data_IF_799566179053
#
_entry.id   IF_799566179053
#
_cell.length_a   1.000
_cell.length_b   1.000
_cell.length_c   1.000
_cell.angle_alpha   90.00
_cell.angle_beta   90.00
_cell.angle_gamma   90.00
#
_symmetry.space_group_name_H-M   'P 1'
#
loop_
_entity.id
_entity.type
_entity.pdbx_description
1 polymer ?
#
# COMPACT_ATOMS: atom_id res chain seq x y z
N UNK A 1 15.47 -17.51 38.69
CA UNK A 1 14.92 -17.32 36.82
C UNK A 1 13.56 -16.64 36.30
N UNK A 2 12.59 -16.29 37.22
CA UNK A 2 11.39 -15.60 36.01
C UNK A 2 11.31 -14.44 36.27
N UNK A 3 12.52 -13.46 36.68
CA UNK A 3 12.39 -11.94 36.75
C UNK A 3 13.06 -11.77 34.85
N UNK A 4 13.99 -12.31 34.93
CA UNK A 4 14.81 -12.26 33.66
C UNK A 4 13.80 -12.29 32.57
N UNK A 5 13.47 -13.85 32.32
CA UNK A 5 12.00 -14.20 32.01
C UNK A 5 11.09 -13.29 31.67
N UNK A 6 10.50 -12.79 32.46
CA UNK A 6 9.45 -11.74 32.10
C UNK A 6 10.13 -10.55 31.69
N UNK A 7 11.24 -9.53 31.94
CA UNK A 7 11.70 -8.79 31.20
C UNK A 7 11.90 -9.02 29.98
N UNK A 8 12.48 -9.87 29.76
CA UNK A 8 12.40 -9.98 28.01
C UNK A 8 11.24 -10.26 27.20
N UNK A 9 10.53 -11.02 27.90
CA UNK A 9 8.75 -11.00 27.07
C UNK A 9 8.91 -9.63 26.91
N UNK A 10 8.40 -8.89 28.04
CA UNK A 10 8.22 -7.19 27.85
C UNK A 10 8.44 -6.60 26.52
N UNK A 11 9.95 -6.38 27.06
CA UNK A 11 10.51 -6.07 25.93
C UNK A 11 10.21 -6.52 24.36
N UNK A 12 10.17 -8.26 24.36
CA UNK A 12 9.45 -8.53 22.54
C UNK A 12 8.26 -8.15 22.46
N UNK A 13 7.16 -7.41 23.60
CA UNK A 13 6.03 -6.88 22.93
C UNK A 13 6.29 -5.69 22.92
N UNK A 14 7.43 -5.14 23.52
CA UNK A 14 7.46 -3.56 23.25
C UNK A 14 8.40 -3.49 21.38
N UNK A 15 8.91 -4.00 21.24
CA UNK A 15 9.40 -4.60 20.04
C UNK A 15 8.51 -4.51 18.70
N UNK A 16 7.12 -5.72 19.10
CA UNK A 16 6.49 -6.21 18.52
C UNK A 16 5.45 -5.11 18.23
N UNK A 17 4.72 -4.64 19.58
CA UNK A 17 4.28 -3.14 19.17
C UNK A 17 4.33 -2.05 18.30
N UNK A 18 6.18 -1.76 18.37
CA UNK A 18 6.62 -0.88 17.70
C UNK A 18 6.97 -1.54 15.85
N UNK A 19 7.21 -2.20 15.58
CA UNK A 19 6.46 -3.03 14.36
C UNK A 19 5.50 -2.40 14.01
N UNK A 20 4.50 -3.67 14.66
CA UNK A 20 3.08 -3.20 14.31
C UNK A 20 2.48 -1.72 13.86
N UNK A 21 3.18 -0.63 15.12
CA UNK A 21 2.74 0.28 14.88
C UNK A 21 3.47 1.35 13.59
N UNK A 22 4.69 1.32 13.08
CA UNK A 22 4.81 1.13 11.42
C UNK A 22 4.03 1.01 10.43
N UNK A 23 3.25 -0.16 10.53
CA UNK A 23 2.80 -1.07 9.56
C UNK A 23 1.16 -0.82 9.58
N UNK A 24 0.94 -0.21 10.93
CA UNK A 24 -0.43 -0.52 11.33
C UNK A 24 -1.92 0.22 10.59
N UNK A 25 -1.36 1.62 9.55
CA UNK A 25 -2.35 2.31 8.73
C UNK A 25 -2.37 1.59 7.52
N UNK A 26 -1.72 0.67 7.09
CA UNK A 26 -1.43 0.19 5.92
C UNK A 26 -1.41 -1.14 5.68
N UNK A 27 -2.06 -2.03 6.63
CA UNK A 27 -2.17 -3.53 6.57
C UNK A 27 -3.54 -3.40 5.51
N UNK A 28 -4.45 -2.48 5.37
CA UNK A 28 -5.65 -1.89 4.73
C UNK A 28 -5.23 -1.34 3.38
N UNK A 29 -4.18 -0.61 2.98
CA UNK A 29 -3.81 -0.33 1.74
C UNK A 29 -3.01 -1.63 1.33
N UNK A 30 -2.25 -2.16 1.75
CA UNK A 30 -0.99 -2.83 1.15
C UNK A 30 -1.60 -4.50 1.40
N UNK A 31 -1.14 -4.82 3.10
CA UNK A 31 -1.24 -6.38 3.46
C UNK A 31 -2.30 -6.65 3.03
N UNK A 32 -3.54 -6.85 3.51
CA UNK A 32 -4.50 -7.42 2.89
C UNK A 32 -5.00 -7.27 1.30
N UNK A 33 -4.99 -6.01 0.71
CA UNK A 33 -5.01 -5.87 -0.73
C UNK A 33 -4.26 -6.59 -1.36
N UNK A 34 -2.96 -6.56 -1.12
CA UNK A 34 -2.28 -7.16 -2.16
C UNK A 34 -1.75 -8.94 -1.63
N UNK A 35 -2.30 -9.28 -0.57
CA UNK A 35 -2.48 -10.43 -0.44
C UNK A 35 -3.99 -11.25 -1.12
N UNK A 36 -4.90 -10.54 -1.37
CA UNK A 36 -5.97 -11.02 -2.05
C UNK A 36 -6.10 -10.86 -3.39
N UNK A 37 -5.65 -9.53 -4.38
CA UNK A 37 -4.91 -9.55 -5.39
C UNK A 37 -3.58 -11.00 -5.58
N UNK A 38 -2.87 -11.33 -5.34
CA UNK A 38 -2.11 -12.37 -5.02
C UNK A 38 -2.37 -13.90 -5.28
N UNK A 39 -3.63 -14.15 -4.31
CA UNK A 39 -4.68 -15.21 -4.35
C UNK A 39 -5.55 -14.81 -5.64
N UNK A 40 -5.91 -13.94 -6.40
CA UNK A 40 -6.54 -13.87 -7.02
C UNK A 40 -6.24 -13.97 -8.98
N UNK A 41 -5.08 -13.14 -8.52
CA UNK A 41 -3.76 -13.18 -9.99
C UNK A 41 -3.77 -14.53 -10.69
N UNK A 42 -3.21 -15.44 -9.60
CA UNK A 42 -2.66 -16.50 -9.17
C UNK A 42 -3.31 -17.92 -8.52
N UNK A 43 -3.33 -18.76 -8.87
CA UNK A 43 -3.83 -20.26 -7.99
C UNK A 43 -2.57 -20.56 -6.76
N UNK A 44 -2.79 -20.08 -5.75
CA UNK A 44 -2.10 -20.53 -4.72
C UNK A 44 -2.55 -21.69 -4.59
N UNK A 45 -0.47 -21.96 -5.14
CA UNK A 45 -0.07 -23.97 -5.12
C UNK A 45 -0.01 -24.84 -3.63
N UNK A 46 0.40 -23.45 -2.61
CA UNK A 46 0.74 -24.39 -1.13
C UNK A 46 0.54 -22.89 -0.13
N UNK A 47 -0.36 -23.74 1.00
CA UNK A 47 -0.27 -22.54 1.76
C UNK A 47 0.97 -22.31 2.35
N UNK A 48 2.20 -22.72 2.00
CA UNK A 48 3.44 -22.57 3.08
C UNK A 48 3.75 -20.89 1.97
N UNK A 49 3.63 -20.94 0.29
CA UNK A 49 3.57 -19.85 -0.42
C UNK A 49 2.35 -18.52 0.08
N UNK A 50 1.53 -19.06 0.40
CA UNK A 50 0.51 -18.24 1.08
C UNK A 50 1.29 -17.08 2.01
N UNK A 51 1.67 -18.05 3.41
CA UNK A 51 2.32 -18.04 4.34
C UNK A 51 3.52 -16.67 4.05
N UNK A 52 4.45 -17.15 3.02
CA UNK A 52 5.98 -17.00 2.62
C UNK A 52 5.40 -15.51 2.37
N UNK A 53 4.35 -15.40 1.22
CA UNK A 53 3.97 -14.34 0.50
C UNK A 53 3.24 -13.16 1.37
N UNK A 54 2.55 -13.47 2.24
CA UNK A 54 2.16 -12.32 3.65
C UNK A 54 3.37 -11.66 4.22
N UNK A 55 4.51 -12.49 4.83
CA UNK A 55 5.39 -12.29 5.27
C UNK A 55 6.45 -11.73 4.81
N UNK A 56 6.34 -12.19 3.33
CA UNK A 56 7.49 -11.61 2.26
C UNK A 56 6.64 -9.38 2.34
N UNK A 57 5.19 -9.67 1.78
CA UNK A 57 5.06 -8.55 1.77
C UNK A 57 4.88 -7.62 3.01
N UNK A 58 4.32 -8.39 4.09
CA UNK A 58 4.58 -7.56 5.39
C UNK A 58 6.09 -7.19 5.96
N UNK A 59 6.94 -7.53 5.34
CA UNK A 59 8.85 -7.56 5.43
C UNK A 59 9.12 -6.28 4.58
N UNK A 60 8.84 -6.35 3.47
CA UNK A 60 8.52 -5.19 2.34
C UNK A 60 7.71 -4.04 2.64
N UNK A 61 6.75 -4.10 3.39
CA UNK A 61 6.04 -2.76 4.16
C UNK A 61 6.55 -2.03 5.28
N UNK A 62 6.99 -3.07 6.12
CA UNK A 62 8.06 -2.52 7.12
C UNK A 62 9.20 -1.56 6.74
N UNK A 63 9.74 -2.35 5.61
CA UNK A 63 10.83 -1.48 5.18
C UNK A 63 10.61 -0.06 4.51
N UNK A 64 9.41 -0.57 3.99
CA UNK A 64 8.69 1.58 3.43
C UNK A 64 7.78 1.77 4.48
N UNK A 65 7.45 1.87 5.42
CA UNK A 65 7.03 2.16 6.42
C UNK A 65 8.22 3.37 7.28
N UNK A 66 9.06 2.41 7.69
CA UNK A 66 10.31 2.46 8.14
C UNK A 66 11.10 3.71 7.56
N UNK A 67 11.14 3.47 6.08
CA UNK A 67 11.68 4.42 5.46
C UNK A 67 11.15 5.43 5.54
N UNK A 68 9.85 6.04 4.86
CA UNK A 68 8.95 7.14 4.74
C UNK A 68 9.00 7.71 5.94
N UNK A 69 8.52 7.13 7.15
CA UNK A 69 8.55 7.71 8.75
C UNK A 69 10.18 8.40 8.93
N UNK A 70 10.82 8.12 8.48
CA UNK A 70 12.12 8.32 8.72
C UNK A 70 12.14 9.96 8.29
N UNK A 71 11.78 9.89 7.25
CA UNK A 71 11.43 11.20 6.76
C UNK A 71 10.37 12.44 6.95
N UNK A 72 9.45 11.39 7.33
CA UNK A 72 8.06 12.99 7.58
C UNK A 72 8.03 12.28 9.05
N UNK A 73 8.51 12.25 9.77
CA UNK A 73 8.52 13.09 11.30
C UNK A 73 7.89 14.20 11.49
N UNK A 74 7.70 15.25 11.21
CA UNK A 74 7.00 16.68 11.37
C UNK A 74 5.79 16.54 10.60
N UNK A 75 5.53 15.75 9.92
CA UNK A 75 4.27 15.65 9.37
C UNK A 75 3.31 14.37 10.11
N UNK A 76 4.27 13.36 10.21
CA UNK A 76 3.19 12.09 11.00
C UNK A 76 3.20 12.98 12.73
N UNK A 77 4.18 14.07 13.00
CA UNK A 77 3.63 14.53 14.05
C UNK A 77 2.24 15.13 14.55
N UNK A 78 1.83 15.85 13.31
CA UNK A 78 0.27 16.63 13.07
C UNK A 78 -0.80 15.41 12.24
N UNK A 79 -0.56 14.71 11.53
CA UNK A 79 -1.50 13.63 11.25
C UNK A 79 -1.26 12.13 12.05
N UNK A 80 -0.31 11.97 12.64
CA UNK A 80 -0.57 10.76 12.67
C UNK A 80 0.43 10.59 14.28
N UNK A 81 0.40 11.14 15.06
CA UNK A 81 1.32 11.39 16.23
C UNK A 81 1.56 9.91 17.08
N UNK A 82 0.56 9.17 16.82
CA UNK A 82 1.07 7.64 17.44
C UNK A 82 2.12 6.95 16.37
N UNK A 83 2.23 7.32 15.58
CA UNK A 83 3.70 6.40 14.93
C UNK A 83 4.65 6.91 15.43
N UNK A 84 5.43 5.34 15.40
CA UNK A 84 6.71 5.14 16.63
C UNK A 84 7.89 6.34 16.22
N UNK A 85 8.10 7.07 16.01
CA UNK A 85 9.25 8.20 15.56
C UNK A 85 8.46 9.54 16.73
N UNK A 86 7.39 10.03 16.04
CA UNK A 86 6.73 10.83 17.02
C UNK A 86 5.95 10.48 18.01
N UNK A 87 5.77 9.22 19.10
CA UNK A 87 5.71 8.65 19.81
C UNK A 87 6.88 8.19 20.61
N UNK A 88 8.34 9.02 20.20
CA UNK A 88 9.54 8.75 20.89
C UNK A 88 9.66 7.16 21.24
N UNK A 89 9.30 6.22 20.49
CA UNK A 89 9.57 4.90 20.77
C UNK A 89 10.45 4.21 20.23
N UNK A 90 11.41 5.33 19.40
CA UNK A 90 12.82 4.43 18.58
C UNK A 90 13.30 6.08 18.78
N UNK A 91 14.35 6.16 19.44
CA UNK A 91 15.97 7.50 18.48
C UNK A 91 15.84 7.23 17.28
N UNK A 92 16.20 8.20 16.63
CA UNK A 92 16.80 8.47 15.67
C UNK A 92 17.66 8.02 15.08
N UNK A 93 18.72 7.40 16.03
CA UNK A 93 20.05 6.53 15.64
C UNK A 93 19.56 4.99 15.35
N UNK A 94 18.16 4.74 16.26
CA UNK A 94 17.77 3.08 15.93
C UNK A 94 17.11 3.39 15.20
N UNK A 95 16.15 4.61 14.43
CA UNK A 95 15.15 4.56 12.99
C UNK A 95 16.02 4.73 11.89
N UNK A 96 17.01 5.04 11.98
CA UNK A 96 17.95 5.06 11.05
C UNK A 96 18.49 3.50 10.73
N UNK A 97 19.10 2.90 11.91
CA UNK A 97 19.79 1.95 11.72
C UNK A 97 18.66 0.78 11.07
N UNK A 98 17.24 0.97 11.59
CA UNK A 98 16.47 0.07 11.19
C UNK A 98 16.26 0.26 9.31
N UNK A 99 16.27 1.42 9.16
CA UNK A 99 15.74 1.44 7.77
C UNK A 99 16.74 1.34 6.83
N UNK A 100 18.27 0.92 7.24
CA UNK A 100 19.11 0.69 6.25
C UNK A 100 19.68 -0.71 6.46
N UNK A 101 19.26 -1.25 7.23
CA UNK A 101 18.97 -2.86 7.76
C UNK A 101 17.86 -3.26 6.83
N UNK A 102 16.78 -2.95 6.57
CA UNK A 102 15.53 -3.65 6.03
C UNK A 102 16.13 -3.85 4.40
N UNK A 103 16.57 -2.95 3.69
CA UNK A 103 16.61 -3.51 1.95
C UNK A 103 17.58 -4.39 2.13
N UNK A 104 18.74 -4.80 2.78
CA UNK A 104 19.68 -6.23 2.45
C UNK A 104 18.56 -7.45 3.03
N UNK A 105 17.72 -7.05 3.72
CA UNK A 105 16.88 -8.17 4.70
C UNK A 105 15.73 -8.65 3.90
N UNK A 106 15.15 -7.93 3.25
CA UNK A 106 14.17 -7.93 2.43
C UNK A 106 14.91 -8.81 0.66
N UNK A 107 16.00 -8.38 0.79
CA UNK A 107 16.79 -9.12 -0.47
C UNK A 107 16.71 -10.08 -0.49
N UNK A 108 18.01 -10.43 0.84
CA UNK A 108 17.81 -11.98 1.57
C UNK A 108 16.92 -12.72 1.64
N UNK A 109 15.49 -12.55 2.02
CA UNK A 109 14.41 -13.12 2.24
C UNK A 109 13.49 -13.50 1.14
N UNK A 110 14.05 -12.49 -0.18
CA UNK A 110 13.58 -12.90 -1.62
C UNK A 110 14.17 -13.65 -2.15
N UNK A 111 15.46 -14.13 -1.99
CA UNK A 111 16.11 -15.23 -2.51
C UNK A 111 15.39 -16.51 -2.54
N UNK A 112 14.61 -16.50 -1.55
CA UNK A 112 14.04 -18.05 -1.54
C UNK A 112 12.62 -18.20 -2.32
N UNK A 113 12.12 -16.93 -2.67
CA UNK A 113 11.32 -16.75 -4.07
C UNK A 113 11.95 -16.62 -5.24
N UNK A 114 13.24 -17.17 -5.43
CA UNK A 114 13.48 -17.30 -7.06
C UNK A 114 13.93 -15.89 -7.19
N UNK A 115 14.28 -15.49 -8.83
CA UNK A 115 14.62 -14.01 -9.62
C UNK A 115 13.58 -13.46 -9.02
N UNK A 116 12.67 -13.80 -10.13
CA UNK A 116 11.52 -12.47 -10.26
C UNK A 116 10.86 -11.82 -8.52
N UNK A 117 11.37 -12.52 -7.91
CA UNK A 117 11.01 -11.95 -6.31
C UNK A 117 12.27 -10.85 -5.77
N UNK A 118 13.26 -11.85 -5.78
CA UNK A 118 14.66 -10.62 -6.28
C UNK A 118 14.05 -9.49 -6.93
N UNK A 119 14.00 -9.74 -8.09
CA UNK A 119 13.78 -8.51 -9.11
C UNK A 119 12.92 -7.59 -8.50
N UNK A 120 11.59 -7.82 -8.07
CA UNK A 120 10.51 -7.13 -7.10
C UNK A 120 11.04 -6.54 -5.97
N UNK A 121 11.61 -6.97 -5.08
CA UNK A 121 12.02 -6.92 -4.01
C UNK A 121 13.54 -5.58 -4.71
N UNK A 122 14.06 -5.34 -5.48
CA UNK A 122 15.23 -4.89 -6.31
C UNK A 122 14.43 -3.50 -6.55
N UNK A 123 13.19 -3.68 -7.47
CA UNK A 123 12.66 -2.67 -7.89
C UNK A 123 11.87 -1.68 -6.81
N UNK A 124 11.62 -2.13 -5.52
CA UNK A 124 10.63 -1.82 -4.45
C UNK A 124 12.06 -0.91 -3.51
N UNK A 125 13.14 -1.55 -3.49
CA UNK A 125 14.08 -0.76 -2.60
C UNK A 125 14.84 -0.06 -3.76
N UNK A 126 14.86 0.09 -4.78
CA UNK A 126 15.01 1.65 -5.80
C UNK A 126 14.21 2.49 -5.64
N UNK A 127 12.96 2.08 -5.88
CA UNK A 127 11.83 2.76 -5.86
C UNK A 127 11.75 3.72 -4.23
N UNK A 128 11.78 3.17 -3.09
CA UNK A 128 11.88 3.74 -2.46
C UNK A 128 13.40 5.08 -1.73
N UNK A 129 14.66 4.26 -2.53
CA UNK A 129 15.40 5.21 -2.16
C UNK A 129 14.81 6.71 -2.85
N UNK A 130 14.52 6.10 -4.34
CA UNK A 130 13.98 7.32 -5.44
C UNK A 130 12.46 8.36 -4.61
N UNK A 131 11.77 7.65 -4.30
CA UNK A 131 10.72 8.43 -3.70
C UNK A 131 11.19 9.28 -2.16
N UNK A 132 12.03 9.18 -1.23
CA UNK A 132 12.64 9.19 0.01
C UNK A 132 13.80 9.98 -0.12
N UNK A 133 14.68 9.51 -0.97
CA UNK A 133 16.54 10.18 -0.77
C UNK A 133 16.54 10.92 -2.41
N UNK A 134 15.70 10.92 -3.05
CA UNK A 134 15.40 11.94 -3.68
C UNK A 134 14.00 12.65 -4.11
N UNK A 135 13.51 12.52 -3.07
CA UNK A 135 12.37 13.27 -2.44
C UNK A 135 11.17 13.21 -3.63
N UNK A 136 10.95 12.30 -4.16
CA UNK A 136 10.20 12.35 -5.30
C UNK A 136 8.60 12.37 -4.20
N UNK A 137 8.39 11.81 -3.32
CA UNK A 137 7.61 12.12 -2.48
C UNK A 137 6.42 13.53 -2.32
N UNK A 138 7.66 14.21 -2.22
CA UNK A 138 7.17 15.82 -2.07
C UNK A 138 6.39 16.52 -3.42
N UNK A 139 6.47 16.02 -4.69
CA UNK A 139 5.64 16.54 -5.64
C UNK A 139 4.42 15.41 -5.92
N UNK A 140 3.88 15.75 -6.43
CA UNK A 140 2.78 14.80 -6.78
C UNK A 140 2.66 13.68 -7.95
N UNK A 141 3.61 14.50 -9.13
CA UNK A 141 3.97 13.26 -10.50
C UNK A 141 4.90 12.40 -9.73
N UNK A 142 5.84 12.56 -8.91
CA UNK A 142 6.59 11.49 -8.45
C UNK A 142 6.01 10.56 -7.16
N UNK A 143 5.15 11.34 -6.19
CA UNK A 143 4.37 10.83 -5.69
C UNK A 143 3.49 9.46 -6.58
N UNK A 144 3.14 10.00 -7.23
CA UNK A 144 1.50 8.90 -7.82
C UNK A 144 2.21 7.96 -8.28
N UNK A 145 3.79 7.92 -9.53
CA UNK A 145 4.15 7.07 -10.27
C UNK A 145 4.80 6.34 -9.32
N UNK A 146 5.52 6.34 -8.01
CA UNK A 146 6.54 6.30 -7.34
C UNK A 146 5.60 5.08 -6.59
N UNK A 147 4.14 5.58 -5.95
CA UNK A 147 2.99 4.52 -5.65
C UNK A 147 2.53 3.36 -6.56
N UNK A 148 2.42 3.77 -7.50
CA UNK A 148 1.99 2.83 -8.58
C UNK A 148 3.12 1.72 -8.69
N UNK A 149 4.33 1.97 -8.94
CA UNK A 149 5.59 1.11 -8.94
C UNK A 149 5.73 0.51 -8.10
N UNK A 150 5.59 0.73 -6.60
CA UNK A 150 5.24 -0.13 -5.37
C UNK A 150 4.08 -0.86 -5.17
N UNK A 151 2.55 -0.20 -5.75
CA UNK A 151 2.06 -1.42 -5.42
C UNK A 151 2.26 -2.33 -6.54
N UNK A 152 2.91 -2.24 -7.57
CA UNK A 152 3.11 -3.09 -8.88
C UNK A 152 4.19 -4.48 -8.51
N UNK A 153 5.18 -3.83 -7.96
CA UNK A 153 6.57 -4.56 -7.26
C UNK A 153 5.79 -5.59 -6.39
N UNK A 154 5.19 -5.02 -5.35
CA UNK A 154 4.45 -5.63 -3.89
C UNK A 154 3.51 -6.90 -5.10
N UNK A 155 2.49 -6.47 -5.84
CA UNK A 155 1.66 -7.87 -6.91
C UNK A 155 2.35 -8.60 -7.07
N UNK A 156 3.18 -7.56 -7.79
CA UNK A 156 4.28 -8.78 -8.86
C UNK A 156 4.80 -9.65 -7.91
N UNK A 157 5.61 -9.33 -6.90
CA UNK A 157 6.17 -10.57 -5.80
C UNK A 157 5.80 -11.50 -5.69
N UNK A 158 4.27 -10.46 -4.51
CA UNK A 158 3.33 -11.42 -3.89
C UNK A 158 2.97 -12.61 -5.21
N UNK A 159 2.32 -12.17 -6.30
CA UNK A 159 1.80 -13.54 -7.17
C UNK A 159 2.57 -14.30 -7.87
N UNK A 160 4.23 -14.06 -8.05
CA UNK A 160 5.17 -14.67 -8.31
C UNK A 160 4.98 -15.74 -6.82
N UNK A 161 5.65 -14.89 -5.63
CA UNK A 161 5.42 -16.01 -4.83
C UNK A 161 4.30 -17.51 -4.62
N UNK A 162 2.94 -16.28 -4.55
CA UNK A 162 2.32 -17.86 -4.10
C UNK A 162 2.10 -18.64 -6.16
N UNK A 163 2.44 -18.30 -7.00
CA UNK A 163 2.57 -19.31 -8.48
C UNK A 163 3.31 -20.34 -7.93
N UNK A 164 4.28 -20.20 -7.72
CA UNK A 164 5.22 -21.34 -7.07
C UNK A 164 6.36 -21.06 -8.10
N UNK A 165 7.05 -20.38 -8.47
CA UNK A 165 8.41 -20.21 -9.70
C UNK A 165 7.28 -20.31 -10.95
N UNK A 166 5.94 -20.81 -11.48
CA UNK A 166 5.80 -21.02 -12.86
C UNK A 166 5.52 -19.71 -13.59
N UNK A 167 5.23 -19.53 -14.66
CA UNK A 167 4.83 -18.28 -15.72
C UNK A 167 4.04 -17.55 -15.47
N UNK A 168 3.61 -16.74 -14.75
CA UNK A 168 2.72 -16.00 -15.10
C UNK A 168 1.74 -15.58 -16.25
N UNK A 169 0.40 -16.50 -16.02
CA UNK A 169 -1.03 -16.54 -16.84
C UNK A 169 -0.97 -15.26 -17.43
N UNK A 170 -1.53 -15.01 -18.75
CA UNK A 170 -2.36 -13.96 -19.72
C UNK A 170 -3.23 -13.07 -18.32
N UNK A 171 -4.00 -13.54 -17.77
CA UNK A 171 -4.93 -12.63 -16.74
C UNK A 171 -4.27 -12.21 -16.04
N UNK A 172 -3.64 -13.07 -15.03
CA UNK A 172 -2.21 -12.47 -14.25
C UNK A 172 -1.91 -11.16 -14.62
N UNK A 173 -1.16 -11.27 -15.69
CA UNK A 173 -0.29 -9.95 -16.64
C UNK A 173 -1.52 -8.87 -16.29
N UNK A 174 -2.94 -9.22 -17.03
CA UNK A 174 -3.61 -8.51 -17.30
C UNK A 174 -4.10 -6.95 -15.63
N UNK A 175 -4.14 -8.47 -14.62
CA UNK A 175 -4.71 -8.15 -13.52
C UNK A 175 -3.22 -6.66 -12.91
N UNK A 176 -2.42 -7.16 -12.98
CA UNK A 176 -0.86 -6.32 -12.93
C UNK A 176 -1.25 -4.76 -13.57
N UNK A 177 -1.47 -5.03 -14.60
CA UNK A 177 -1.66 -3.73 -15.68
C UNK A 177 -2.75 -2.80 -14.91
N UNK A 178 -4.25 -3.75 -14.77
CA UNK A 178 -5.16 -2.72 -14.40
C UNK A 178 -4.76 -1.98 -13.36
N UNK A 179 -4.43 -2.99 -12.03
CA UNK A 179 -4.41 -2.14 -10.93
C UNK A 179 -3.04 -1.22 -11.11
N UNK A 180 -1.70 -1.24 -11.87
CA UNK A 180 -1.09 -0.37 -12.07
C UNK A 180 -1.76 0.57 -12.68
N UNK A 181 -2.83 1.14 -13.30
CA UNK A 181 -3.49 1.77 -14.27
C UNK A 181 -4.55 2.66 -13.18
N UNK A 182 -5.23 2.07 -12.32
CA UNK A 182 -5.99 2.15 -11.25
C UNK A 182 -5.26 3.11 -10.14
N UNK A 183 -4.24 2.04 -10.02
CA UNK A 183 -3.02 3.12 -8.90
C UNK A 183 -2.73 4.40 -9.18
N UNK A 184 -2.39 4.07 -10.77
CA UNK A 184 -1.71 5.40 -11.38
C UNK A 184 -2.68 6.70 -11.39
N UNK A 185 -3.99 6.62 -11.86
CA UNK A 185 -5.47 7.29 -11.67
C UNK A 185 -5.69 7.70 -10.70
N UNK A 186 -6.19 7.00 -9.46
CA UNK A 186 -6.64 7.24 -8.25
C UNK A 186 -6.06 7.74 -7.00
N UNK A 187 -4.57 7.06 -7.09
CA UNK A 187 -4.02 6.83 -5.58
C UNK A 187 -4.11 7.95 -4.63
N UNK A 188 -3.68 9.26 -5.56
CA UNK A 188 -3.91 10.60 -4.69
C UNK A 188 -5.52 10.55 -3.78
N UNK A 189 -6.22 9.76 -3.84
CA UNK A 189 -7.26 9.59 -2.81
C UNK A 189 -6.83 9.72 -1.51
N UNK A 190 -5.90 9.03 -1.20
CA UNK A 190 -5.12 9.15 0.16
C UNK A 190 -4.66 10.63 0.94
N UNK A 191 -4.06 11.19 -0.42
CA UNK A 191 -3.54 12.26 -0.09
C UNK A 191 -4.78 13.57 0.62
N UNK A 192 -5.93 13.47 0.41
CA UNK A 192 -6.78 14.41 0.57
C UNK A 192 -6.99 14.46 2.54
N UNK A 193 -6.81 13.36 3.23
CA UNK A 193 -7.18 13.52 4.21
C UNK A 193 -5.48 14.09 4.99
N UNK A 194 -4.27 13.93 4.44
CA UNK A 194 -3.07 14.47 4.35
C UNK A 194 -2.90 16.39 4.45
N UNK A 195 -3.25 16.38 3.55
CA UNK A 195 -3.29 17.83 3.12
C UNK A 195 -2.67 19.22 3.89
N UNK A 196 -3.21 18.85 5.23
CA UNK A 196 -2.42 19.84 6.20
C UNK A 196 -1.23 19.41 6.98
N UNK A 197 -1.14 18.42 6.72
CA UNK A 197 0.88 18.14 7.07
C UNK A 197 1.37 18.14 6.11
N UNK A 198 0.70 17.57 4.85
CA UNK A 198 2.16 17.59 3.24
C UNK A 198 1.91 19.23 2.77
N UNK A 199 1.13 20.18 3.32
CA UNK A 199 1.31 21.81 3.57
C UNK A 199 2.46 22.18 4.55
N UNK A 200 2.09 21.71 6.07
CA UNK A 200 3.16 22.37 6.56
C UNK A 200 4.49 21.47 6.31
N UNK A 201 4.38 21.19 5.84
CA UNK A 201 6.57 20.13 5.59
C UNK A 201 6.71 20.57 3.97
N UNK A 202 5.47 21.60 3.71
CA UNK A 202 6.19 22.37 1.69
C UNK A 202 5.93 21.34 0.75
N UNK A 203 5.45 20.19 0.90
CA UNK A 203 5.06 19.47 -0.41
C UNK A 203 4.15 19.33 -1.19
N UNK A 204 4.14 19.53 -2.39
CA UNK A 204 3.14 19.51 -3.66
C UNK A 204 2.26 18.73 -4.30
N UNK A 205 1.23 17.81 -3.54
CA UNK A 205 0.71 16.74 -3.37
C UNK A 205 -0.74 16.94 -4.42
N UNK A 206 -1.48 15.74 -5.16
CA UNK A 206 -2.63 16.95 -6.23
C UNK A 206 -3.69 17.14 -5.80
N UNK A 207 -4.07 16.83 -4.48
CA UNK A 207 -5.30 17.81 -3.89
C UNK A 207 -4.48 19.11 -3.71
N UNK A 208 -3.37 19.59 -3.30
CA UNK A 208 -2.72 20.57 -3.06
C UNK A 208 -2.49 21.48 -4.22
N UNK A 209 -1.84 20.91 -5.03
CA UNK A 209 -1.92 21.21 -6.37
C UNK A 209 -2.95 21.77 -7.40
N UNK A 210 -3.91 20.83 -7.52
CA UNK A 210 -4.96 20.80 -8.43
C UNK A 210 -6.40 20.81 -7.05
N UNK A 211 -7.00 21.09 -6.54
CA UNK A 211 -7.88 20.80 -5.93
C UNK A 211 -9.15 20.39 -6.24
N UNK A 212 -9.44 20.93 -7.37
CA UNK A 212 -10.80 20.52 -8.52
C UNK A 212 -10.76 19.29 -9.20
N UNK A 213 -9.17 19.07 -9.93
CA UNK A 213 -9.01 18.61 -10.76
C UNK A 213 -8.90 16.65 -10.13
N UNK A 214 -8.29 16.90 -9.01
CA UNK A 214 -7.64 15.93 -8.19
C UNK A 214 -9.19 15.09 -7.77
N UNK A 215 -10.25 15.95 -7.30
CA UNK A 215 -11.39 15.01 -6.47
C UNK A 215 -12.43 15.03 -8.01
N UNK A 216 -11.84 15.50 -8.99
CA UNK A 216 -12.59 15.29 -10.28
C UNK A 216 -12.29 13.72 -10.99
N UNK A 217 -10.72 13.45 -10.92
CA UNK A 217 -10.06 12.40 -10.99
C UNK A 217 -10.73 10.88 -10.13
N UNK A 218 -11.19 11.48 -9.33
CA UNK A 218 -11.19 10.28 -8.28
C UNK A 218 -13.08 10.28 -8.59
N UNK A 219 -13.88 10.86 -8.30
CA UNK A 219 -15.27 11.17 -8.84
C UNK A 219 -15.89 10.50 -9.88
N UNK A 220 -14.75 10.33 -11.05
CA UNK A 220 -14.98 10.16 -12.37
C UNK A 220 -14.41 8.78 -12.19
N UNK A 221 -13.34 9.02 -12.19
CA UNK A 221 -12.57 7.52 -12.30
C UNK A 221 -12.69 6.47 -11.61
N UNK A 222 -13.13 6.35 -10.58
CA UNK A 222 -13.83 5.13 -9.40
C UNK A 222 -14.86 4.56 -9.89
N UNK A 223 -16.18 5.15 -10.40
CA UNK A 223 -17.11 4.91 -10.94
C UNK A 223 -16.95 4.10 -12.46
N UNK A 224 -15.81 5.15 -13.24
CA UNK A 224 -15.35 4.42 -14.86
C UNK A 224 -14.51 3.00 -14.36
N UNK A 225 -14.02 2.64 -13.61
CA UNK A 225 -13.10 1.89 -13.32
C UNK A 225 -14.36 0.66 -13.02
N UNK A 226 -15.06 1.07 -11.90
CA UNK A 226 -15.75 0.18 -11.77
C UNK A 226 -16.78 -0.62 -12.92
N UNK A 227 -17.06 0.26 -14.03
CA UNK A 227 -18.04 -0.27 -15.05
C UNK A 227 -16.79 -0.97 -15.69
N UNK A 228 -16.03 -0.31 -16.11
CA UNK A 228 -14.87 -1.24 -16.93
C UNK A 228 -14.40 -2.43 -16.47
N UNK A 229 -14.07 -2.60 -15.41
CA UNK A 229 -13.42 -3.76 -14.38
C UNK A 229 -15.12 -4.87 -14.48
N UNK A 230 -16.05 -4.65 -14.23
CA UNK A 230 -17.18 -5.35 -14.15
C UNK A 230 -17.13 -5.84 -15.55
N UNK A 231 -16.98 -5.23 -16.83
CA UNK A 231 -16.67 -5.60 -18.10
C UNK A 231 -15.89 -6.70 -18.73
N UNK A 232 -15.27 -5.92 -18.06
CA UNK A 232 -13.86 -6.75 -18.56
C UNK A 232 -13.49 -7.98 -17.58
N UNK A 233 -13.96 -8.35 -16.46
CA UNK A 233 -14.01 -9.41 -15.71
C UNK A 233 -15.75 -10.18 -15.91
N UNK A 234 -15.96 -9.95 -16.85
CA UNK A 234 -17.80 -10.35 -17.10
C UNK A 234 -18.47 -10.69 -16.08
N UNK A 235 -18.21 -10.39 -14.89
CA UNK A 235 -19.11 -10.47 -13.66
C UNK A 235 -20.02 -10.83 -13.34
N UNK A 236 -20.75 -12.02 -12.44
CA UNK A 236 -22.17 -11.89 -13.03
C UNK A 236 -22.88 -10.18 -12.39
N UNK A 237 -24.62 -9.88 -13.23
CA UNK A 237 -25.03 -8.64 -12.73
C UNK A 237 -24.87 -8.31 -11.62
N UNK A 238 -25.40 -9.30 -10.65
CA UNK A 238 -24.81 -8.51 -9.14
C UNK A 238 -24.20 -8.10 -8.56
N UNK A 239 -23.13 -8.32 -8.95
CA UNK A 239 -21.86 -8.20 -8.55
C UNK A 239 -21.30 -6.96 -9.16
N UNK A 240 -21.94 -6.68 -10.69
CA UNK A 240 -21.75 -5.42 -11.46
C UNK A 240 -22.40 -4.27 -10.67
N UNK A 241 -23.55 -4.51 -10.37
CA UNK A 241 -24.35 -3.35 -9.59
C UNK A 241 -23.68 -3.18 -8.18
N UNK A 242 -23.28 -3.99 -7.37
CA UNK A 242 -22.56 -4.10 -6.62
C UNK A 242 -21.36 -3.27 -6.27
N UNK A 243 -20.66 -3.41 -7.18
CA UNK A 243 -19.22 -2.83 -7.23
C UNK A 243 -19.24 -1.46 -7.90
N UNK A 244 -20.26 -1.08 -9.02
CA UNK A 244 -20.67 0.34 -9.41
C UNK A 244 -21.52 0.94 -8.37
N UNK A 245 -22.07 0.95 -7.62
CA UNK A 245 -22.97 1.17 -6.52
C UNK A 245 -21.97 1.72 -5.14
N UNK A 246 -21.22 0.85 -5.13
CA UNK A 246 -19.89 1.04 -4.36
C UNK A 246 -18.61 2.45 -4.56
N UNK A 247 -18.54 1.76 -6.28
CA UNK A 247 -18.15 3.35 -6.87
C UNK A 247 -18.60 4.64 -6.85
N UNK A 248 -19.74 4.57 -6.97
CA UNK A 248 -20.66 5.98 -6.96
C UNK A 248 -20.56 6.25 -5.54
N UNK A 249 -20.62 5.15 -4.39
CA UNK A 249 -20.36 5.94 -3.07
C UNK A 249 -19.57 6.52 -2.50
N UNK A 250 -18.28 6.02 -3.05
CA UNK A 250 -16.72 6.65 -3.35
C UNK A 250 -16.71 7.75 -3.84
N UNK A 251 -17.66 8.22 -4.66
CA UNK A 251 -17.52 9.31 -5.51
C UNK A 251 -18.07 10.69 -4.91
N UNK A 252 -19.53 9.94 -4.65
CA UNK A 252 -20.07 10.64 -3.68
C UNK A 252 -19.53 11.15 -2.39
N UNK A 253 -18.46 9.81 -1.23
CA UNK A 253 -18.58 10.93 -0.65
C UNK A 253 -17.35 11.93 -0.38
N UNK A 254 -16.50 11.49 -1.49
CA UNK A 254 -15.36 12.47 -1.62
C UNK A 254 -15.94 14.01 -2.25
N UNK A 255 -16.93 13.62 -3.06
CA UNK A 255 -17.97 15.17 -3.54
C UNK A 255 -18.58 15.79 -2.28
N UNK A 256 -19.00 14.94 -1.13
CA UNK A 256 -20.00 15.74 -0.38
C UNK A 256 -19.34 16.06 0.66
N UNK A 257 -18.46 15.13 0.97
CA UNK A 257 -17.23 16.06 2.62
C UNK A 257 -15.81 16.05 2.56
N UNK A 258 -15.30 17.64 2.68
CA UNK A 258 -14.37 18.12 2.67
C UNK A 258 -13.31 18.37 3.35
N UNK A 259 -13.62 17.58 4.37
CA UNK A 259 -12.70 17.80 5.72
C UNK A 259 -11.90 16.81 6.42
N UNK A 260 -10.67 16.92 6.66
CA UNK A 260 -9.62 15.67 6.34
C UNK A 260 -10.20 14.48 7.49
N UNK A 261 -10.97 14.66 8.10
CA UNK A 261 -11.80 13.26 9.38
C UNK A 261 -12.72 12.16 8.26
N UNK A 262 -13.82 13.10 7.78
CA UNK A 262 -14.16 12.87 6.91
C UNK A 262 -13.66 11.95 5.29
N UNK A 263 -12.95 12.91 5.15
CA UNK A 263 -11.82 12.08 4.23
C UNK A 263 -10.99 11.14 3.95
N UNK A 264 -10.60 11.14 5.14
CA UNK A 264 -9.85 10.03 6.04
C UNK A 264 -10.76 8.69 6.02
N UNK A 265 -11.86 8.71 6.11
CA UNK A 265 -12.97 8.12 6.33
C UNK A 265 -13.65 7.40 4.64
N UNK A 266 -13.62 8.55 3.66
CA UNK A 266 -14.02 8.59 2.63
C UNK A 266 -12.92 7.68 2.06
N UNK A 267 -11.85 7.70 2.32
CA UNK A 267 -10.54 6.92 1.57
C UNK A 267 -10.66 5.30 2.50
N UNK A 268 -11.28 5.42 3.76
CA UNK A 268 -11.46 4.07 3.78
C UNK A 268 -12.52 3.00 2.88
N UNK A 269 -13.29 4.08 2.60
CA UNK A 269 -14.24 3.60 1.44
C UNK A 269 -13.48 3.00 0.27
N UNK A 270 -12.56 4.46 -0.01
CA UNK A 270 -12.10 3.78 -1.12
C UNK A 270 -10.90 2.54 -1.16
N UNK A 271 -10.35 2.38 -0.11
CA UNK A 271 -9.96 1.06 -0.06
C UNK A 271 -10.92 -0.21 0.24
N UNK A 272 -11.97 -0.21 0.60
CA UNK A 272 -12.61 -0.96 0.46
C UNK A 272 -13.14 -1.56 -0.86
N UNK A 273 -13.46 -0.42 -1.83
CA UNK A 273 -13.54 -0.65 -3.10
C UNK A 273 -12.55 -1.30 -3.82
N UNK A 274 -11.18 -0.62 -4.04
CA UNK A 274 -10.04 -1.15 -4.45
C UNK A 274 -9.66 -2.46 -3.96
N UNK A 275 -9.85 -3.13 -2.64
CA UNK A 275 -10.02 -4.51 -2.07
C UNK A 275 -10.76 -5.00 -3.18
N UNK A 276 -12.59 -4.52 -3.40
CA UNK A 276 -13.25 -5.46 -4.05
C UNK A 276 -12.61 -5.90 -5.65
N UNK A 277 -12.27 -4.65 -5.65
CA UNK A 277 -11.63 -5.03 -7.35
C UNK A 277 -10.38 -5.43 -7.46
N UNK A 278 -9.67 -5.57 -6.27
CA UNK A 278 -8.47 -6.92 -6.54
C UNK A 278 -9.11 -8.03 -6.24
N UNK A 279 -10.53 -8.57 -5.98
CA UNK A 279 -10.94 -9.76 -5.99
C UNK A 279 -11.83 -10.10 -7.19
N UNK A 280 -11.68 -9.08 -8.32
CA UNK A 280 -12.36 -9.36 -9.49
C UNK A 280 -11.77 -10.31 -10.38
N UNK A 281 -10.36 -10.87 -10.46
CA UNK A 281 -9.92 -12.23 -11.19
C UNK A 281 -10.16 -13.61 -10.84
N UNK A 282 -11.04 -13.52 -9.31
CA UNK A 282 -11.33 -14.92 -8.76
C UNK A 282 -12.69 -14.65 -8.81
N UNK A 283 -13.87 -13.39 -9.22
CA UNK A 283 -15.23 -13.61 -9.32
C UNK A 283 -16.15 -14.66 -10.59
N UNK A 284 -15.06 -15.36 -10.82
CA UNK A 284 -15.71 -16.11 -12.27
C UNK A 284 -15.67 -17.73 -12.01
#
# INVERSE_FOLDING_TARGET
>A
MGSKMRWSIERLKEHAWTLFLFTYTDYKTIFFPVTLFACAAAPVQHVTLLFYSMVWTWLHQLHIDVSNQYRSVAEDAINRPWRPLPSNRLTDRQARRLRYALPPVCLFFSIAGGRDVVFASTVLSIAFVLYDDFGLAGHWFGKNIMNCIGYLGFEYGATKIMAGSTMLRPEARLSLLMSGLIILTTVHAQDFSDVEGDKAIGRITLPLYAPLFSRFLVCIGVPVWSIILSIMWDISPGKQILLICLGILVAWRFYSHKTASHEATSYVFYNIWLFAVHALPACN
#
